data_IF_054885939856
#
_entry.id   IF_054885939856
#
_cell.length_a   1.000
_cell.length_b   1.000
_cell.length_c   1.000
_cell.angle_alpha   90.00
_cell.angle_beta   90.00
_cell.angle_gamma   90.00
#
_symmetry.space_group_name_H-M   'P 1'
#
loop_
_entity.id
_entity.type
_entity.pdbx_description
1 polymer ?
#
# COMPACT_ATOMS: atom_id res chain seq x y z
N UNK A 1 16.22 -7.52 -11.44
CA UNK A 1 14.91 -7.15 -10.92
C UNK A 1 14.33 -7.01 -9.49
N UNK A 2 14.28 -5.87 -9.20
CA UNK A 2 14.05 -5.60 -7.62
C UNK A 2 12.92 -5.96 -7.69
N UNK A 3 12.51 -7.24 -6.54
CA UNK A 3 11.62 -8.11 -5.62
C UNK A 3 11.05 -6.72 -4.80
N UNK A 4 9.44 -6.99 -4.54
CA UNK A 4 9.13 -6.36 -3.64
C UNK A 4 9.35 -6.66 -2.21
N UNK A 5 9.84 -5.84 -1.65
CA UNK A 5 10.29 -5.98 0.02
C UNK A 5 9.40 -4.89 0.95
N UNK A 6 8.94 -5.42 2.16
CA UNK A 6 8.60 -4.82 2.98
C UNK A 6 9.50 -5.00 4.29
N UNK A 7 9.37 -3.62 5.17
CA UNK A 7 10.43 -3.32 5.71
C UNK A 7 10.08 -2.27 7.14
N UNK A 8 10.31 -3.05 8.15
CA UNK A 8 9.60 -1.98 9.40
C UNK A 8 10.78 -0.98 9.34
N UNK A 9 10.64 0.23 9.73
CA UNK A 9 11.16 1.42 9.70
C UNK A 9 11.23 1.89 10.97
N UNK A 10 10.52 2.56 11.86
CA UNK A 10 10.42 3.11 13.18
C UNK A 10 8.75 3.04 13.38
N UNK A 11 8.86 3.12 14.89
CA UNK A 11 7.49 3.49 14.98
C UNK A 11 6.22 3.29 14.82
N UNK A 12 6.18 1.57 13.94
CA UNK A 12 4.48 1.38 13.48
C UNK A 12 4.80 2.12 12.03
N UNK A 13 5.84 2.44 11.73
CA UNK A 13 5.77 3.06 10.39
C UNK A 13 6.76 1.60 9.32
N UNK A 14 5.93 1.46 8.27
CA UNK A 14 6.63 0.50 7.48
C UNK A 14 6.18 1.09 6.44
N UNK A 15 8.07 0.53 5.47
CA UNK A 15 7.76 0.99 3.49
C UNK A 15 8.33 -0.59 2.91
N UNK A 16 7.23 -0.07 2.01
CA UNK A 16 7.36 -1.21 0.82
C UNK A 16 8.68 -0.33 -0.26
N UNK A 17 9.16 -1.19 -1.27
CA UNK A 17 10.14 -1.03 -2.25
C UNK A 17 10.22 -2.11 -3.28
N UNK A 18 10.61 -1.82 -4.01
CA UNK A 18 10.87 -2.66 -5.45
C UNK A 18 9.67 -2.59 -5.91
N UNK A 19 9.47 -3.77 -7.15
CA UNK A 19 8.19 -3.46 -7.94
C UNK A 19 7.55 -3.94 -7.36
N UNK A 20 5.94 -3.50 -7.57
CA UNK A 20 4.74 -4.51 -7.30
C UNK A 20 3.72 -4.75 -8.54
N UNK A 21 4.21 -5.86 -8.46
CA UNK A 21 3.53 -6.65 -9.93
C UNK A 21 3.07 -7.78 -9.85
N UNK A 22 2.53 -8.74 -10.78
CA UNK A 22 1.67 -9.83 -10.31
C UNK A 22 2.86 -11.14 -9.54
N UNK A 23 3.92 -10.84 -9.70
CA UNK A 23 5.03 -11.74 -9.78
C UNK A 23 5.07 -11.25 -8.19
N UNK A 24 5.63 -10.14 -7.87
CA UNK A 24 6.15 -9.62 -6.22
C UNK A 24 5.12 -9.33 -5.31
N UNK A 25 3.69 -8.97 -5.23
CA UNK A 25 2.51 -8.64 -5.02
C UNK A 25 2.47 -10.00 -3.78
N UNK A 26 1.84 -10.83 -4.30
CA UNK A 26 1.77 -12.26 -3.41
C UNK A 26 3.14 -12.51 -2.47
N UNK A 27 4.34 -12.43 -2.54
CA UNK A 27 5.48 -12.59 -2.24
C UNK A 27 5.56 -11.58 -0.77
N UNK A 28 5.06 -10.06 -0.88
CA UNK A 28 4.92 -9.21 -0.15
C UNK A 28 3.53 -9.11 0.56
N UNK A 29 2.70 -9.45 0.39
CA UNK A 29 1.24 -9.45 0.71
C UNK A 29 0.92 -10.05 2.22
N UNK A 30 1.80 -11.74 2.48
CA UNK A 30 1.46 -12.32 3.96
C UNK A 30 2.40 -11.41 4.72
N UNK A 31 3.46 -11.07 4.40
CA UNK A 31 4.03 -9.54 5.24
C UNK A 31 3.44 -8.46 5.77
N UNK A 32 2.46 -8.00 4.92
CA UNK A 32 1.77 -7.03 5.23
C UNK A 32 0.75 -7.16 5.98
N UNK A 33 -0.22 -7.95 5.79
CA UNK A 33 -1.13 -8.49 6.70
C UNK A 33 -1.14 -8.74 8.25
N UNK A 34 0.37 -9.72 8.20
CA UNK A 34 0.87 -9.92 9.71
C UNK A 34 1.29 -8.57 10.60
N UNK A 35 1.62 -7.81 9.79
CA UNK A 35 2.35 -6.45 9.82
C UNK A 35 0.75 -5.68 10.57
N UNK A 36 -0.16 -5.02 9.56
CA UNK A 36 -1.63 -4.73 9.60
C UNK A 36 -2.32 -5.55 11.27
N UNK A 37 -2.12 -6.75 11.31
CA UNK A 37 -2.75 -7.14 12.45
C UNK A 37 -2.08 -7.60 13.91
N UNK A 38 -0.83 -6.65 13.68
CA UNK A 38 0.45 -6.79 14.74
C UNK A 38 0.13 -5.46 15.33
N UNK A 39 -0.51 -4.40 15.35
CA UNK A 39 -0.56 -3.08 15.34
C UNK A 39 -2.09 -1.95 15.14
N UNK A 40 -2.28 -0.90 16.35
CA UNK A 40 -3.89 -0.29 16.04
C UNK A 40 -3.24 0.81 15.34
N UNK A 41 -2.06 0.91 14.64
CA UNK A 41 -2.28 1.82 13.55
C UNK A 41 -0.85 1.36 12.98
N UNK A 42 -1.11 1.63 11.89
CA UNK A 42 0.69 1.95 10.60
C UNK A 42 0.26 2.66 9.37
N UNK A 43 1.63 3.16 9.93
CA UNK A 43 1.76 4.15 8.27
C UNK A 43 2.78 3.43 7.48
N UNK A 44 2.13 3.53 6.15
CA UNK A 44 3.24 2.53 4.87
C UNK A 44 3.71 3.97 3.89
N UNK A 45 5.03 3.89 3.91
CA UNK A 45 5.14 4.35 3.00
C UNK A 45 5.59 3.38 1.45
N UNK A 46 5.66 4.56 0.63
CA UNK A 46 5.52 3.66 -1.01
C UNK A 46 7.31 4.38 -1.67
N UNK A 47 7.86 5.08 -1.01
CA UNK A 47 9.33 6.36 -1.72
C UNK A 47 9.81 5.06 -2.25
N UNK A 48 9.75 3.88 -1.44
CA UNK A 48 11.12 2.86 -2.05
C UNK A 48 10.15 1.71 -3.40
N UNK A 49 9.15 2.40 -3.95
CA UNK A 49 8.68 1.56 -5.02
C UNK A 49 9.24 2.27 -6.55
N UNK A 50 9.77 1.28 -7.11
CA UNK A 50 10.14 1.30 -8.06
C UNK A 50 9.41 1.57 -9.59
N UNK A 51 8.38 0.71 -9.42
CA UNK A 51 7.44 0.34 -10.54
C UNK A 51 6.46 -0.02 -9.96
N UNK A 52 5.05 0.09 -10.47
CA UNK A 52 3.97 -0.52 -10.27
C UNK A 52 3.25 -0.90 -11.20
N UNK A 53 1.75 -1.30 -11.02
CA UNK A 53 1.21 -2.05 -11.97
C UNK A 53 -0.57 -2.00 -11.66
N UNK A 54 -1.36 -2.49 -12.26
CA UNK A 54 -2.59 -2.17 -11.76
C UNK A 54 -2.71 -3.88 -10.06
N UNK A 55 -1.76 -4.59 -10.15
CA UNK A 55 -1.52 -5.50 -8.86
C UNK A 55 -0.74 -4.95 -8.08
N UNK A 56 -0.04 -3.69 -8.03
CA UNK A 56 -0.26 -2.78 -6.77
C UNK A 56 -0.82 -1.92 -6.38
N UNK A 57 -1.76 -1.72 -7.41
CA UNK A 57 -3.15 -1.01 -7.09
C UNK A 57 -3.75 -2.17 -6.28
N UNK A 58 -4.18 -2.98 -6.36
CA UNK A 58 -5.21 -4.21 -5.63
C UNK A 58 -4.40 -4.28 -4.54
N UNK A 59 -3.26 -4.74 -4.78
CA UNK A 59 -2.54 -4.54 -3.22
C UNK A 59 -3.00 -3.75 -2.18
N UNK A 60 -2.52 -2.69 -2.59
CA UNK A 60 -3.22 -1.36 -2.05
C UNK A 60 -4.72 -1.18 -1.47
N UNK A 61 -5.56 -1.55 -1.94
CA UNK A 61 -6.81 -1.61 -2.01
C UNK A 61 -7.28 -3.10 -0.67
N UNK A 62 -7.04 -3.68 -0.67
CA UNK A 62 -6.88 -5.35 -0.16
C UNK A 62 -6.37 -4.73 1.25
N UNK A 63 -5.05 -4.19 1.43
CA UNK A 63 -4.03 -3.74 2.41
C UNK A 63 -5.15 -2.71 3.04
N UNK A 64 -5.96 -1.71 2.75
CA UNK A 64 -6.69 -0.71 3.25
C UNK A 64 -8.14 -1.51 3.66
N UNK A 65 -8.77 -2.51 3.22
CA UNK A 65 -9.68 -3.90 3.59
C UNK A 65 -9.49 -4.19 4.97
N UNK A 66 -8.13 -5.10 4.83
CA UNK A 66 -7.48 -5.54 6.01
C UNK A 66 -6.89 -4.90 7.51
N UNK A 67 -6.63 -3.86 7.04
CA UNK A 67 -6.72 -2.66 7.88
C UNK A 67 -7.55 -2.80 8.99
N UNK A 68 -8.76 -2.53 8.23
CA UNK A 68 -10.02 -2.07 8.54
C UNK A 68 -10.51 -3.49 9.33
N UNK A 69 -10.43 -4.33 8.75
CA UNK A 69 -10.74 -5.97 9.23
C UNK A 69 -10.05 -5.91 10.54
N UNK A 70 -9.28 -5.53 10.46
CA UNK A 70 -7.58 -5.91 11.71
C UNK A 70 -8.29 -4.79 12.80
N UNK A 71 -8.92 -4.32 12.64
CA UNK A 71 -8.93 -2.36 13.18
C UNK A 71 -7.89 -1.79 13.53
N UNK A 72 -6.50 -1.79 12.76
CA UNK A 72 -5.86 -1.07 12.34
C UNK A 72 -5.92 0.28 11.30
N UNK A 73 -5.38 1.28 12.13
CA UNK A 73 -5.51 2.93 11.20
C UNK A 73 -4.37 2.81 10.60
N UNK A 74 -4.52 1.87 8.96
CA UNK A 74 -3.76 2.52 7.89
C UNK A 74 -3.69 3.51 7.13
N UNK A 75 -2.66 4.39 7.29
CA UNK A 75 -1.97 5.53 6.59
C UNK A 75 -1.52 5.19 5.45
N UNK A 76 -1.61 5.60 4.32
CA UNK A 76 -0.60 5.60 2.87
C UNK A 76 0.40 6.83 2.64
N UNK A 77 1.56 6.97 2.56
CA UNK A 77 2.39 7.82 2.56
C UNK A 77 3.23 7.71 1.29
N UNK A 78 3.99 8.79 0.57
CA UNK A 78 4.65 9.08 -0.54
C UNK A 78 3.63 7.73 -1.79
N UNK A 79 2.84 7.80 -1.81
CA UNK A 79 2.35 6.91 -3.34
C UNK A 79 2.79 7.61 -4.43
N UNK A 80 3.43 6.50 -5.55
CA UNK A 80 4.04 7.07 -6.47
C UNK A 80 2.72 7.73 -7.68
N UNK A 81 3.05 8.03 -8.31
CA UNK A 81 2.40 9.02 -8.97
C UNK A 81 1.30 7.96 -10.20
N UNK A 82 2.06 6.91 -11.00
CA UNK A 82 1.83 5.42 -11.30
C UNK A 82 0.72 5.03 -10.82
N UNK A 83 0.46 5.04 -9.40
CA UNK A 83 -0.41 3.88 -8.67
C UNK A 83 -2.13 5.09 -8.90
N UNK A 84 -1.58 6.39 -8.91
CA UNK A 84 -2.53 6.98 -8.58
C UNK A 84 -3.47 7.39 -9.99
N UNK A 85 -2.43 7.67 -11.22
CA UNK A 85 -2.84 7.40 -12.46
C UNK A 85 -4.24 6.07 -12.77
N UNK A 86 -3.17 4.89 -12.17
CA UNK A 86 -4.23 3.84 -12.46
C UNK A 86 -5.00 3.64 -11.50
N UNK A 87 -5.29 4.37 -10.17
CA UNK A 87 -6.56 4.41 -9.29
C UNK A 87 -7.71 5.53 -10.10
N UNK A 88 -7.28 6.92 -10.52
CA UNK A 88 -7.93 7.07 -11.53
C UNK A 88 -8.82 6.93 -12.67
N UNK A 89 -7.78 6.14 -13.42
CA UNK A 89 -8.79 5.29 -14.79
C UNK A 89 -9.81 4.33 -14.12
N UNK A 90 -8.95 3.76 -12.71
CA UNK A 90 -9.85 2.17 -12.50
C UNK A 90 -11.32 2.86 -11.09
N UNK A 91 -11.23 4.31 -11.30
CA UNK A 91 -12.17 4.85 -10.50
C UNK A 91 -12.37 4.56 -9.24
N UNK A 92 -11.08 3.97 -8.53
CA UNK A 92 -10.94 3.40 -7.18
C UNK A 92 -9.61 4.60 -6.65
N UNK A 93 -9.99 6.07 -6.63
CA UNK A 93 -9.50 6.92 -6.09
C UNK A 93 -9.82 7.43 -4.66
N UNK A 94 -11.43 7.16 -4.94
CA UNK A 94 -12.18 7.40 -3.42
C UNK A 94 -11.40 6.57 -2.11
N UNK A 95 -11.28 5.21 -2.56
CA UNK A 95 -10.30 4.03 -1.58
C UNK A 95 -8.66 4.04 -1.00
N UNK A 96 -8.08 4.86 -1.76
CA UNK A 96 -6.69 5.43 -1.73
C UNK A 96 -7.07 6.89 -0.71
N UNK A 97 -7.85 7.43 0.01
CA UNK A 97 -7.77 8.71 0.67
C UNK A 97 -7.36 10.10 -0.41
N UNK A 98 -7.87 9.73 -1.64
CA UNK A 98 -7.50 11.05 -2.18
C UNK A 98 -8.83 11.35 -2.71
N UNK A 99 -9.78 11.14 -2.06
CA UNK A 99 -11.10 11.38 -2.07
C UNK A 99 -11.67 13.04 -1.18
N UNK A 100 -11.66 13.69 -1.85
CA UNK A 100 -12.09 15.12 -1.14
C UNK A 100 -11.18 15.85 -0.08
N UNK A 101 -10.63 16.80 -0.67
CA UNK A 101 -10.11 18.05 -0.32
C UNK A 101 -10.45 19.67 -1.29
N UNK A 102 -11.31 19.05 -1.18
CA UNK A 102 -12.03 20.11 -2.51
C UNK A 102 -13.04 20.68 -1.88
N UNK A 103 -12.99 22.24 -1.25
CA UNK A 103 -13.57 23.34 -0.74
C UNK A 103 -15.15 22.99 0.50
#
# INVERSE_FOLDING_TARGET
MSQAALREADGGRWRLSGVLDFASVPVVWPDLQRALSGQRSLTLTLDGVERSNSAGLVLLVEAIDAARTAGCALELADIPDELLDLARMSNCVDLLGAGDAVS
#
